data_IF_217244186920
#
_entry.id   IF_217244186920
#
_cell.length_a   1.000
_cell.length_b   1.000
_cell.length_c   1.000
_cell.angle_alpha   90.00
_cell.angle_beta   90.00
_cell.angle_gamma   90.00
#
_symmetry.space_group_name_H-M   'P 1'
#
loop_
_entity.id
_entity.type
_entity.pdbx_description
1 polymer ?
#
# COMPACT_ATOMS: atom_id res chain seq x y z
N UNK A 1 -3.32 1.44 23.64
CA UNK A 1 -3.55 1.74 21.84
C UNK A 1 -2.29 2.39 21.82
N UNK A 2 -1.84 2.36 20.25
CA UNK A 2 -1.02 3.57 19.94
C UNK A 2 -1.84 4.44 19.14
N UNK A 3 -1.80 6.04 20.19
CA UNK A 3 -2.75 6.83 19.36
C UNK A 3 -1.96 7.19 17.71
N UNK A 4 -0.51 7.63 18.32
CA UNK A 4 0.10 7.86 17.06
C UNK A 4 -0.17 6.81 15.65
N UNK A 5 -0.08 5.75 15.64
CA UNK A 5 -0.37 4.88 14.79
C UNK A 5 -1.87 4.70 13.93
N UNK A 6 -2.59 5.06 14.78
CA UNK A 6 -4.21 5.39 14.18
C UNK A 6 -4.03 6.72 13.23
N UNK A 7 -3.56 7.94 13.99
CA UNK A 7 -3.69 8.81 13.05
C UNK A 7 -2.82 8.82 12.20
N UNK A 8 -1.28 8.14 11.99
CA UNK A 8 -0.73 7.71 10.72
C UNK A 8 -1.76 7.07 9.67
N UNK A 9 -2.26 5.62 10.10
CA UNK A 9 -3.82 5.21 9.34
C UNK A 9 -4.13 5.80 8.81
N UNK A 10 -5.36 6.92 9.91
CA UNK A 10 -6.08 7.66 9.26
C UNK A 10 -5.71 8.81 8.23
N UNK A 11 -4.58 9.04 8.07
CA UNK A 11 -3.87 9.65 6.64
C UNK A 11 -3.53 9.09 5.55
N UNK A 12 -3.99 7.68 5.57
CA UNK A 12 -3.36 6.96 4.23
C UNK A 12 -4.54 6.41 3.85
N UNK A 13 -4.70 5.81 2.45
CA UNK A 13 -5.94 5.42 1.99
C UNK A 13 -5.55 4.41 0.86
N UNK A 14 -6.41 3.72 0.61
CA UNK A 14 -6.21 2.12 0.03
C UNK A 14 -6.10 2.76 -2.07
N UNK A 15 -4.78 2.10 -2.40
CA UNK A 15 -4.55 2.74 -3.44
C UNK A 15 -3.46 3.48 -3.36
N UNK A 16 -2.71 3.99 -2.26
CA UNK A 16 -1.80 5.26 -1.94
C UNK A 16 -0.53 4.50 -2.47
N UNK A 17 0.18 5.26 -3.78
CA UNK A 17 1.61 5.08 -3.43
C UNK A 17 2.30 5.52 -2.24
N UNK A 18 3.05 4.50 -1.73
CA UNK A 18 4.06 4.74 -0.49
C UNK A 18 5.00 4.35 -0.83
N UNK A 19 6.28 4.54 -0.10
CA UNK A 19 7.48 3.78 0.12
C UNK A 19 7.65 3.75 1.34
N UNK A 20 8.80 2.55 1.50
CA UNK A 20 9.36 2.59 2.77
C UNK A 20 10.63 3.42 3.26
N UNK A 21 10.79 3.92 4.28
CA UNK A 21 11.66 4.79 5.16
C UNK A 21 12.22 3.70 5.80
N UNK A 22 11.77 2.42 6.03
CA UNK A 22 13.19 1.65 6.94
C UNK A 22 13.07 0.41 6.81
N UNK A 23 14.13 -0.70 7.38
CA UNK A 23 13.90 -1.85 7.52
C UNK A 23 14.87 -2.25 6.29
N UNK A 24 14.93 -3.73 5.98
CA UNK A 24 15.36 -4.18 4.60
C UNK A 24 14.90 -3.56 3.08
N UNK A 25 13.85 -2.74 2.69
CA UNK A 25 13.26 -2.66 1.91
C UNK A 25 13.18 -1.46 1.89
N UNK A 26 14.06 -0.25 2.68
CA UNK A 26 13.87 1.50 2.59
C UNK A 26 14.29 1.41 1.09
N UNK A 27 13.28 2.53 0.53
CA UNK A 27 12.87 3.25 -0.71
C UNK A 27 12.21 2.19 -1.65
N UNK A 28 12.06 1.19 -1.28
CA UNK A 28 11.04 0.45 -2.32
C UNK A 28 9.80 1.01 -2.38
N UNK A 29 8.89 1.03 -3.34
CA UNK A 29 7.38 1.60 -3.30
C UNK A 29 6.62 0.64 -3.47
N UNK A 30 5.34 1.06 -2.96
CA UNK A 30 4.11 -0.18 -2.35
C UNK A 30 2.84 0.28 -2.79
N UNK A 31 2.17 -0.10 -3.03
CA UNK A 31 0.33 0.74 -3.23
C UNK A 31 -0.14 -0.29 -1.65
N UNK A 32 -0.98 0.54 -1.37
CA UNK A 32 -1.56 0.14 -0.10
C UNK A 32 -2.90 -0.33 -0.31
N UNK A 33 -3.08 -1.65 -0.02
CA UNK A 33 -4.07 -2.94 -0.75
C UNK A 33 -4.75 -3.05 1.33
N UNK A 34 -4.18 -2.96 2.01
CA UNK A 34 -5.47 -2.47 3.07
C UNK A 34 -4.66 -1.83 4.32
N UNK A 35 -5.77 -1.72 4.66
CA UNK A 35 -5.54 -0.67 6.44
C UNK A 35 -6.00 -1.96 7.43
N UNK A 36 -5.60 -2.16 8.29
CA UNK A 36 -5.78 -2.59 9.50
C UNK A 36 -5.86 -1.95 11.05
N UNK A 37 -7.49 -1.40 10.94
CA UNK A 37 -7.12 -0.46 12.06
C UNK A 37 -7.13 -1.12 13.36
N UNK A 38 -7.92 -2.08 13.13
CA UNK A 38 -7.19 -3.19 14.98
C UNK A 38 -5.87 -3.25 15.13
N UNK A 39 -4.99 -3.67 14.49
CA UNK A 39 -3.68 -4.00 14.55
C UNK A 39 -2.88 -2.90 14.85
N UNK A 40 -3.38 -1.87 13.89
CA UNK A 40 -2.06 -0.94 13.83
C UNK A 40 -1.28 -1.05 12.22
N UNK A 41 -1.49 -1.91 11.30
CA UNK A 41 -1.08 -1.91 10.04
C UNK A 41 -1.05 -2.05 9.00
N UNK A 42 -0.31 -2.13 8.10
CA UNK A 42 -0.75 -1.50 6.46
C UNK A 42 -0.21 -2.63 5.70
N UNK A 43 -0.96 -3.11 4.80
CA UNK A 43 -1.16 -4.56 4.01
C UNK A 43 -0.48 -4.00 2.48
N UNK A 44 0.77 -4.16 1.79
CA UNK A 44 1.45 -3.41 0.63
C UNK A 44 1.06 -4.57 -0.30
N UNK A 45 1.55 -3.78 -1.42
CA UNK A 45 1.45 -4.86 -2.85
C UNK A 45 2.59 -4.36 -3.31
N UNK A 46 3.18 -4.78 -4.35
CA UNK A 46 4.01 -4.39 -5.37
C UNK A 46 4.20 -5.38 -7.09
N UNK A 47 3.29 -6.00 -7.21
CA UNK A 47 3.21 -6.85 -8.00
C UNK A 47 4.06 -7.38 -8.63
N UNK A 48 4.82 -7.37 -8.06
CA UNK A 48 6.71 -8.40 -7.43
C UNK A 48 6.52 -9.85 -7.08
N UNK A 49 7.48 -9.49 -5.79
CA UNK A 49 6.82 -10.56 -4.73
C UNK A 49 5.77 -10.13 -3.42
N UNK A 50 5.09 -9.06 -3.87
CA UNK A 50 4.05 -9.00 -2.93
C UNK A 50 3.02 -8.90 -3.48
N UNK A 51 2.12 -9.61 -3.55
CA UNK A 51 0.89 -9.93 -4.21
C UNK A 51 -0.05 -9.69 -3.04
N UNK A 52 -1.71 -9.36 -3.70
CA UNK A 52 -2.66 -9.71 -2.55
C UNK A 52 -3.23 -10.62 -2.21
N UNK A 53 -2.35 -11.79 -2.54
CA UNK A 53 -1.81 -13.41 -1.56
C UNK A 53 -1.16 -13.43 -0.53
N UNK A 54 0.12 -12.34 -0.75
CA UNK A 54 1.07 -12.28 -0.07
C UNK A 54 1.67 -10.84 -0.04
N UNK A 55 0.83 -10.00 0.94
CA UNK A 55 1.15 -8.31 0.93
C UNK A 55 1.91 -8.15 2.46
N UNK A 56 2.73 -7.20 2.00
CA UNK A 56 3.65 -6.93 3.13
C UNK A 56 3.22 -6.34 4.38
N UNK A 57 3.31 -6.64 5.24
CA UNK A 57 2.64 -5.98 6.63
C UNK A 57 3.70 -5.16 7.05
N UNK A 58 3.34 -3.94 7.16
CA UNK A 58 4.35 -2.89 8.01
C UNK A 58 3.54 -1.77 8.58
N UNK A 59 4.64 -1.26 9.54
CA UNK A 59 3.94 -0.19 10.48
C UNK A 59 3.87 0.87 10.00
N UNK A 60 2.61 1.55 10.13
CA UNK A 60 2.92 2.64 8.87
C UNK A 60 3.45 4.15 9.57
N UNK A 61 4.25 4.22 10.41
CA UNK A 61 5.79 4.86 10.80
C UNK A 61 6.46 5.15 10.01
N UNK A 62 6.72 3.49 9.31
CA UNK A 62 7.99 3.63 7.92
C UNK A 62 7.36 3.51 6.81
N UNK A 63 6.37 4.21 6.91
CA UNK A 63 6.12 4.28 5.16
C UNK A 63 6.14 6.01 5.00
N UNK A 64 6.61 6.49 4.03
CA UNK A 64 6.29 7.97 3.55
C UNK A 64 5.48 7.44 2.40
N UNK A 65 4.28 8.43 2.45
CA UNK A 65 3.18 8.61 1.71
C UNK A 65 3.96 9.58 0.94
N UNK A 66 2.92 9.81 -0.42
CA UNK A 66 2.62 10.45 -1.97
C UNK A 66 1.52 10.96 -1.90
N UNK A 67 1.21 11.99 -3.01
CA UNK A 67 -0.14 12.00 -3.03
C UNK A 67 -0.82 11.33 -4.48
N UNK A 68 0.21 10.58 -4.86
CA UNK A 68 -0.30 9.44 -6.09
C UNK A 68 -1.34 8.68 -5.39
N UNK A 69 -2.31 8.03 -5.85
CA UNK A 69 -3.49 7.17 -5.61
C UNK A 69 -3.53 6.54 -7.31
N UNK A 70 -3.63 5.14 -7.17
CA UNK A 70 -3.92 4.08 -8.06
C UNK A 70 -4.98 3.91 -8.01
N UNK A 71 -6.14 5.00 -8.77
CA UNK A 71 -7.51 4.88 -8.77
C UNK A 71 -8.10 3.27 -9.26
N UNK A 72 -7.44 3.15 -10.15
CA UNK A 72 -8.20 1.86 -10.88
C UNK A 72 -8.21 0.41 -10.18
N UNK A 73 -7.10 0.08 -9.44
CA UNK A 73 -6.42 -0.26 -8.40
C UNK A 73 -7.27 -0.18 -7.14
N UNK A 74 -7.65 0.94 -6.87
CA UNK A 74 -8.34 1.14 -5.68
C UNK A 74 -10.04 1.01 -5.77
N UNK A 75 -10.60 1.23 -6.97
CA UNK A 75 -11.78 0.78 -7.12
C UNK A 75 -11.45 -0.48 -6.99
N UNK A 76 -10.93 -1.41 -8.19
CA UNK A 76 -10.94 -3.01 -7.69
C UNK A 76 -11.24 -3.49 -6.57
N UNK A 77 -10.03 -2.40 -5.50
CA UNK A 77 -10.10 -3.33 -4.04
C UNK A 77 -11.52 -3.10 -3.38
N UNK A 78 -12.29 -1.64 -3.51
CA UNK A 78 -13.50 -1.25 -3.00
C UNK A 78 -14.51 -2.31 -3.65
N UNK A 79 -14.52 -2.27 -5.06
CA UNK A 79 -15.53 -3.33 -5.52
C UNK A 79 -15.49 -4.73 -5.06
N UNK A 80 -14.55 -5.44 -4.23
CA UNK A 80 -13.92 -6.84 -4.05
C UNK A 80 -13.93 -7.31 -5.49
N UNK A 81 -13.47 -6.69 -6.79
CA UNK A 81 -13.24 -7.11 -7.53
C UNK A 81 -12.14 -8.17 -7.57
N UNK A 82 -11.51 -8.71 -8.81
CA UNK A 82 -10.05 -9.82 -8.26
C UNK A 82 -8.98 -8.90 -8.93
N UNK A 83 -8.57 -8.58 -7.99
CA UNK A 83 -7.17 -8.09 -8.35
C UNK A 83 -5.82 -8.83 -8.99
N UNK A 84 -5.18 -9.04 -9.90
CA UNK A 84 -4.20 -9.90 -10.68
C UNK A 84 -2.63 -8.41 -10.05
N UNK A 85 -1.58 -9.46 -10.54
CA UNK A 85 -0.15 -9.08 -10.37
C UNK A 85 -0.20 -8.05 -11.44
N UNK A 86 -0.62 -8.22 -12.95
CA UNK A 86 -0.64 -8.03 -13.86
C UNK A 86 -1.63 -6.18 -13.53
N UNK A 87 -2.76 -6.14 -13.07
CA UNK A 87 -3.26 -4.81 -12.40
C UNK A 87 -2.47 -4.24 -11.86
N UNK A 88 -1.46 -4.74 -11.00
CA UNK A 88 -0.56 -3.71 -9.77
C UNK A 88 0.61 -3.11 -10.86
N UNK A 89 1.35 -4.29 -11.84
CA UNK A 89 2.46 -3.65 -12.55
C UNK A 89 2.09 -2.78 -13.15
N UNK A 90 0.66 -2.80 -14.01
CA UNK A 90 0.24 -1.28 -14.93
C UNK A 90 0.29 -0.24 -14.41
N UNK A 91 -0.62 0.02 -13.09
CA UNK A 91 0.29 1.31 -12.70
C UNK A 91 1.34 1.36 -12.18
N UNK A 92 2.43 0.72 -11.97
CA UNK A 92 4.06 0.94 -11.70
C UNK A 92 4.74 1.13 -12.91
N UNK A 93 3.99 0.35 -14.28
CA UNK A 93 4.97 0.80 -15.21
C UNK A 93 4.13 2.18 -16.06
N UNK A 94 3.06 2.43 -15.51
CA UNK A 94 2.68 4.16 -16.15
C UNK A 94 3.08 5.31 -15.19
N UNK A 95 3.71 4.80 -14.34
CA UNK A 95 4.87 5.76 -13.18
C UNK A 95 6.05 6.50 -13.87
N UNK A 96 6.40 7.63 -14.18
CA UNK A 96 7.32 8.27 -14.55
C UNK A 96 8.59 8.69 -13.28
N UNK A 97 8.72 7.52 -12.63
CA UNK A 97 9.58 7.97 -11.49
C UNK A 97 11.07 7.27 -11.74
#
# INVERSE_FOLDING_TARGET
MNVKADLLIRSLEIGQLVYSKAGRDKGHYYLIYALDDAKGRVLLVDGRKRTVQNPKVKNPAHLQKTNIVAEQFKAKVLNKSVITSKDINEFFNSLEI
#
